data_IF_931963573904
#
_entry.id   IF_931963573904
#
_cell.length_a   1.000
_cell.length_b   1.000
_cell.length_c   1.000
_cell.angle_alpha   90.00
_cell.angle_beta   90.00
_cell.angle_gamma   90.00
#
_symmetry.space_group_name_H-M   'P 1'
#
loop_
_entity.id
_entity.type
_entity.pdbx_description
1 polymer ?
#
# COMPACT_ATOMS: atom_id res chain seq x y z
N UNK A 1 52.22 -15.53 74.69
CA UNK A 1 51.27 -15.38 74.04
C UNK A 1 51.10 -13.74 73.92
N UNK A 2 50.70 -13.37 72.99
CA UNK A 2 49.77 -12.38 72.53
C UNK A 2 50.01 -12.13 71.27
N UNK A 3 49.21 -11.49 70.56
CA UNK A 3 48.55 -11.77 69.07
C UNK A 3 48.93 -10.60 68.02
N UNK A 4 49.40 -10.79 67.11
CA UNK A 4 49.59 -9.37 66.20
C UNK A 4 48.15 -9.23 65.65
N UNK A 5 47.81 -8.00 65.97
CA UNK A 5 46.74 -7.28 65.38
C UNK A 5 46.61 -7.25 63.61
N UNK A 6 45.33 -7.62 63.14
CA UNK A 6 45.42 -7.82 61.88
C UNK A 6 44.75 -6.53 61.16
N UNK A 7 45.29 -5.52 60.90
CA UNK A 7 44.77 -4.34 60.18
C UNK A 7 43.69 -4.61 58.89
N UNK A 8 42.57 -4.58 59.14
CA UNK A 8 41.21 -4.58 58.45
C UNK A 8 41.63 -3.46 57.07
N UNK A 9 41.59 -4.15 56.30
CA UNK A 9 41.68 -3.71 54.62
C UNK A 9 40.03 -3.30 54.07
N UNK A 10 39.73 -2.07 54.23
CA UNK A 10 37.70 -1.43 53.95
C UNK A 10 38.45 -1.32 52.39
N UNK A 11 37.36 -2.40 52.17
CA UNK A 11 36.51 -2.50 50.34
C UNK A 11 36.00 -1.82 49.89
N UNK A 12 36.54 -0.46 48.80
CA UNK A 12 35.36 1.02 48.21
C UNK A 12 35.16 -0.24 46.95
N UNK A 13 33.47 -0.23 47.17
CA UNK A 13 32.82 -0.49 46.01
C UNK A 13 32.81 0.12 44.75
N UNK A 14 33.11 0.16 43.84
CA UNK A 14 33.04 1.19 42.85
C UNK A 14 31.36 1.24 42.50
N UNK A 15 30.89 2.01 42.59
CA UNK A 15 29.69 2.90 42.24
C UNK A 15 29.09 2.47 40.51
N UNK A 16 28.58 1.50 40.67
CA UNK A 16 28.33 1.36 38.89
C UNK A 16 27.27 1.84 38.65
N UNK A 17 27.67 2.55 37.32
CA UNK A 17 27.04 3.32 36.58
C UNK A 17 25.83 2.76 36.43
N UNK A 18 24.61 3.21 36.39
CA UNK A 18 23.33 2.54 36.55
C UNK A 18 23.18 3.15 34.78
N UNK A 19 22.81 1.84 33.60
CA UNK A 19 22.63 2.31 32.41
C UNK A 19 21.41 2.99 32.37
N UNK A 20 22.04 4.25 31.45
CA UNK A 20 21.03 5.06 31.35
C UNK A 20 19.70 4.33 30.10
N UNK A 21 18.60 4.84 30.32
CA UNK A 21 17.63 4.29 29.47
C UNK A 21 17.81 4.08 28.36
N UNK A 22 17.98 3.24 27.50
CA UNK A 22 18.09 3.52 25.89
C UNK A 22 16.83 4.55 25.90
N UNK A 23 16.52 5.69 25.35
CA UNK A 23 15.68 6.21 24.60
C UNK A 23 15.36 5.44 23.41
N UNK A 24 14.43 4.48 23.29
CA UNK A 24 13.30 4.18 22.88
C UNK A 24 12.86 4.20 21.57
N UNK A 25 14.20 3.81 20.56
CA UNK A 25 13.69 4.32 19.00
C UNK A 25 12.32 3.98 18.77
N UNK A 26 11.25 4.92 18.35
CA UNK A 26 10.56 5.02 17.68
C UNK A 26 10.01 3.90 16.62
N UNK A 27 9.30 3.01 17.32
CA UNK A 27 8.97 1.84 15.94
C UNK A 27 8.51 2.45 15.04
N UNK A 28 9.10 2.29 13.62
CA UNK A 28 8.81 3.08 12.50
C UNK A 28 7.24 2.82 12.25
N UNK A 29 6.25 3.65 11.45
CA UNK A 29 4.60 3.61 10.88
C UNK A 29 4.90 3.35 9.73
N UNK A 30 4.17 2.20 9.11
CA UNK A 30 4.27 1.58 8.10
C UNK A 30 2.88 1.75 7.37
N UNK A 31 3.20 2.89 6.23
CA UNK A 31 2.07 2.99 6.03
C UNK A 31 2.28 3.65 4.26
N UNK A 32 1.20 3.93 2.86
CA UNK A 32 1.65 4.60 1.65
C UNK A 32 -0.14 4.96 1.02
N UNK A 33 0.47 5.96 0.42
CA UNK A 33 -0.83 6.32 -0.64
C UNK A 33 -0.33 6.11 -1.68
N UNK A 34 -1.00 6.05 -2.78
CA UNK A 34 -0.72 5.60 -3.75
C UNK A 34 -1.84 6.75 -5.37
N UNK A 35 -1.29 7.22 -5.95
CA UNK A 35 -2.10 7.54 -6.94
C UNK A 35 -1.73 7.66 -8.33
N UNK A 36 -2.80 7.64 -9.18
CA UNK A 36 -2.24 7.33 -10.61
C UNK A 36 -2.00 8.77 -11.57
N UNK A 37 -0.69 8.75 -11.74
CA UNK A 37 -0.19 9.86 -12.89
C UNK A 37 -0.22 9.43 -14.39
N UNK A 38 -1.08 9.70 -14.80
CA UNK A 38 -1.16 9.96 -16.32
C UNK A 38 0.28 10.34 -17.32
N UNK A 39 0.12 9.53 -18.27
CA UNK A 39 2.03 9.51 -18.91
C UNK A 39 1.95 10.65 -19.49
N UNK A 40 1.22 11.25 -19.67
CA UNK A 40 1.27 12.68 -20.86
C UNK A 40 0.43 13.65 -20.48
N UNK A 41 0.22 14.02 -18.74
CA UNK A 41 -0.23 15.22 -18.28
C UNK A 41 -1.59 15.23 -18.48
N UNK A 42 -2.37 14.47 -19.72
CA UNK A 42 -3.71 14.68 -19.53
C UNK A 42 -3.95 14.63 -18.46
N UNK A 43 -4.77 15.48 -18.27
CA UNK A 43 -6.59 15.59 -17.20
C UNK A 43 -7.66 15.13 -17.81
N UNK A 44 -7.62 13.79 -17.80
CA UNK A 44 -9.05 13.45 -17.84
C UNK A 44 -9.51 11.70 -18.01
N UNK A 45 -8.86 11.30 -18.64
CA UNK A 45 -8.99 9.50 -18.70
C UNK A 45 -7.10 9.04 -18.87
N UNK A 46 -7.55 7.88 -18.40
CA UNK A 46 -6.42 7.12 -18.14
C UNK A 46 -7.27 5.50 -18.47
N UNK A 47 -6.42 4.96 -19.69
CA UNK A 47 -6.62 3.65 -19.80
C UNK A 47 -6.11 2.53 -19.45
N UNK A 48 -6.35 1.50 -19.20
CA UNK A 48 -5.73 0.39 -18.21
C UNK A 48 -4.87 -0.29 -19.19
N UNK A 49 -4.01 -1.57 -19.08
CA UNK A 49 -2.90 -2.20 -19.77
C UNK A 49 -3.85 -2.65 -20.82
N UNK A 50 -3.67 -3.35 -22.10
CA UNK A 50 -3.93 -4.26 -22.39
C UNK A 50 -4.10 -6.02 -21.43
N UNK A 51 -3.49 -5.95 -20.68
CA UNK A 51 -3.44 -7.24 -19.56
C UNK A 51 -4.81 -6.98 -18.34
N UNK A 52 -5.15 -5.62 -18.22
CA UNK A 52 -6.08 -5.07 -17.31
C UNK A 52 -4.80 -4.40 -16.34
N UNK A 53 -4.08 -4.49 -16.16
CA UNK A 53 -3.24 -3.82 -15.49
C UNK A 53 -3.37 -2.30 -15.29
N UNK A 54 -3.27 -1.84 -13.93
CA UNK A 54 -3.47 0.12 -13.74
C UNK A 54 -2.20 -0.15 -13.16
N UNK A 55 -1.47 0.89 -13.84
CA UNK A 55 -0.04 1.08 -13.70
C UNK A 55 0.00 2.77 -13.57
N UNK A 56 1.40 3.77 -13.53
CA UNK A 56 1.54 4.98 -13.07
C UNK A 56 1.37 5.27 -12.06
N UNK A 57 1.34 4.90 -10.77
CA UNK A 57 1.31 4.24 -9.37
C UNK A 57 2.40 5.45 -8.96
N UNK A 58 1.89 6.70 -8.44
CA UNK A 58 2.62 7.61 -8.00
C UNK A 58 2.73 7.84 -6.05
N UNK A 59 3.88 7.38 -5.69
CA UNK A 59 3.57 7.92 -3.85
C UNK A 59 3.45 9.42 -3.73
N UNK A 60 2.30 9.75 -2.57
CA UNK A 60 1.94 10.89 -1.97
C UNK A 60 2.62 10.58 -0.66
N UNK A 61 3.42 11.93 -0.95
CA UNK A 61 4.40 11.58 0.79
C UNK A 61 3.37 12.00 2.16
N UNK A 62 3.89 11.37 2.73
CA UNK A 62 3.56 10.53 4.15
C UNK A 62 4.35 10.98 5.03
N UNK A 63 4.50 11.20 6.64
CA UNK A 63 4.97 11.23 7.92
C UNK A 63 5.12 9.80 7.82
N UNK A 64 5.25 9.02 7.21
CA UNK A 64 5.53 6.94 7.43
C UNK A 64 6.39 6.70 6.30
N UNK A 65 6.77 5.26 6.36
CA UNK A 65 7.71 4.38 5.58
C UNK A 65 6.87 3.53 4.66
N UNK A 66 6.98 4.31 3.63
CA UNK A 66 6.34 3.06 2.56
C UNK A 66 6.83 1.40 2.92
N UNK A 67 5.64 0.68 2.66
CA UNK A 67 6.24 -0.81 3.11
C UNK A 67 6.48 -1.20 1.89
N UNK A 68 5.91 -0.84 0.55
CA UNK A 68 6.06 -1.20 -0.84
C UNK A 68 7.75 -0.47 -1.64
N UNK A 69 7.43 -1.40 -2.87
CA UNK A 69 8.01 -0.65 -3.13
C UNK A 69 7.51 -0.70 -4.83
N UNK A 70 7.37 -0.22 -5.97
CA UNK A 70 6.36 0.11 -7.13
C UNK A 70 7.60 -0.02 -8.06
N UNK A 71 7.19 -0.95 -8.95
CA UNK A 71 8.04 -1.21 -10.92
C UNK A 71 7.03 -0.51 -11.30
N UNK A 72 7.26 0.52 -12.23
CA UNK A 72 6.44 1.15 -13.26
C UNK A 72 6.05 0.10 -14.41
N UNK A 73 7.60 -0.09 -14.98
CA UNK A 73 8.11 -1.15 -16.48
C UNK A 73 6.82 -2.15 -16.10
N UNK A 74 6.53 -2.99 -14.55
CA UNK A 74 5.72 -4.24 -15.23
C UNK A 74 3.93 -3.64 -14.30
N UNK A 75 3.93 -2.46 -13.40
CA UNK A 75 2.44 -2.29 -13.05
C UNK A 75 2.53 -3.26 -11.49
N UNK A 76 3.36 -3.54 -10.71
CA UNK A 76 3.59 -4.31 -9.66
C UNK A 76 4.59 -3.52 -8.43
N UNK A 77 3.54 -3.63 -7.40
CA UNK A 77 3.97 -3.41 -5.93
C UNK A 77 4.59 -4.74 -5.79
N UNK A 78 6.24 -4.31 -5.02
CA UNK A 78 7.05 -5.41 -4.17
C UNK A 78 6.98 -5.49 -2.69
N UNK A 79 6.27 -6.32 -1.62
CA UNK A 79 6.14 -6.22 -0.41
C UNK A 79 7.53 -5.99 0.16
N UNK A 80 8.65 -4.62 0.74
CA UNK A 80 9.39 -4.53 1.18
C UNK A 80 9.65 -4.78 2.99
N UNK A 81 8.77 -4.26 3.65
CA UNK A 81 8.03 -4.76 4.96
C UNK A 81 7.13 -5.65 5.16
N UNK A 82 7.11 -7.24 5.63
CA UNK A 82 6.19 -8.06 5.87
C UNK A 82 5.00 -7.90 7.28
N UNK A 83 3.60 -8.09 7.00
CA UNK A 83 2.92 -7.29 8.21
C UNK A 83 1.49 -7.80 7.82
N UNK A 84 0.61 -7.45 8.66
CA UNK A 84 -0.87 -7.24 8.92
C UNK A 84 -1.26 -5.74 8.44
N UNK A 85 -1.99 -5.45 7.08
CA UNK A 85 -2.23 -4.12 6.45
C UNK A 85 -3.98 -3.83 6.75
N UNK A 86 -3.80 -2.91 6.79
CA UNK A 86 -5.33 -2.57 5.89
C UNK A 86 -5.53 -2.10 4.78
N UNK A 87 -5.82 -2.49 3.83
CA UNK A 87 -5.13 -2.09 2.49
C UNK A 87 -6.71 -1.74 1.75
N UNK A 88 -6.68 -0.24 1.64
CA UNK A 88 -8.00 -0.20 0.21
C UNK A 88 -7.51 0.61 -1.11
N UNK A 89 -8.46 0.23 -1.86
CA UNK A 89 -8.40 0.86 -3.25
C UNK A 89 -9.66 1.38 -3.98
N UNK A 90 -9.14 2.23 -4.86
CA UNK A 90 -10.72 3.25 -5.43
C UNK A 90 -10.30 2.95 -6.60
N UNK A 91 -11.51 3.19 -7.69
CA UNK A 91 -10.89 3.21 -9.03
C UNK A 91 -12.44 4.06 -9.82
N UNK A 92 -12.37 5.12 -10.37
CA UNK A 92 -13.82 5.18 -10.73
C UNK A 92 -13.70 5.26 -12.26
N UNK A 93 -14.80 4.10 -13.10
CA UNK A 93 -14.39 4.20 -14.22
C UNK A 93 -15.31 5.18 -15.43
N UNK A 94 -14.86 5.52 -16.29
CA UNK A 94 -15.41 6.59 -17.01
C UNK A 94 -16.00 5.46 -18.53
N UNK A 95 -16.10 4.63 -18.63
CA UNK A 95 -16.84 3.86 -19.39
C UNK A 95 -18.57 3.28 -19.87
N UNK A 96 -18.70 3.14 -21.31
CA UNK A 96 -19.99 2.85 -22.33
C UNK A 96 -19.38 1.21 -23.03
N UNK A 97 -18.61 0.81 -22.71
CA UNK A 97 -18.05 0.09 -24.11
C UNK A 97 -18.51 -1.58 -23.05
N UNK A 98 -18.35 -1.31 -22.19
CA UNK A 98 -18.05 -2.77 -21.37
C UNK A 98 -19.20 -2.76 -20.77
N UNK A 99 -20.11 -4.03 -20.65
CA UNK A 99 -21.39 -4.78 -19.56
C UNK A 99 -20.86 -4.93 -18.25
N UNK A 100 -19.50 -4.83 -18.01
CA UNK A 100 -19.17 -4.65 -16.71
C UNK A 100 -18.01 -4.01 -16.13
N UNK A 101 -17.67 -3.42 -15.21
CA UNK A 101 -16.55 -3.12 -14.56
C UNK A 101 -15.79 -3.88 -13.84
N UNK A 102 -14.13 -3.75 -12.95
CA UNK A 102 -14.05 -4.34 -11.60
C UNK A 102 -13.51 -3.66 -11.55
N UNK A 103 -12.54 -4.12 -10.05
CA UNK A 103 -10.90 -3.40 -9.59
C UNK A 103 -10.71 -4.87 -8.14
N UNK A 104 -9.85 -4.83 -8.82
CA UNK A 104 -9.08 -6.55 -8.23
C UNK A 104 -7.79 -6.08 -7.34
N UNK A 105 -7.50 -6.50 -6.40
CA UNK A 105 -6.04 -6.33 -5.98
C UNK A 105 -5.76 -7.49 -5.75
N UNK A 106 -4.43 -8.54 -6.46
CA UNK A 106 -4.03 -9.23 -6.69
C UNK A 106 -2.81 -9.45 -5.47
N UNK A 107 -2.54 -10.60 -4.66
CA UNK A 107 -1.72 -10.63 -3.89
C UNK A 107 -0.83 -12.05 -4.62
N UNK A 108 -0.19 -12.04 -5.29
CA UNK A 108 1.20 -12.78 -6.13
C UNK A 108 -0.22 -13.30 -7.05
N UNK A 109 -0.07 -14.53 -7.65
CA UNK A 109 -1.41 -15.04 -8.66
C UNK A 109 -2.49 -14.94 -8.40
N UNK A 110 -2.95 -14.81 -6.75
CA UNK A 110 -4.88 -15.01 -6.24
C UNK A 110 -5.17 -13.26 -6.17
N UNK A 111 -6.66 -13.37 -6.43
CA UNK A 111 -6.63 -12.43 -6.22
C UNK A 111 -7.48 -12.21 -4.57
N UNK A 112 -6.95 -11.36 -4.21
CA UNK A 112 -7.36 -11.06 -2.87
C UNK A 112 -7.97 -9.95 -2.41
N UNK A 113 -8.53 -8.81 -3.08
CA UNK A 113 -9.91 -8.39 -2.72
C UNK A 113 -10.29 -7.99 -4.03
N UNK A 114 -11.68 -7.89 -4.20
CA UNK A 114 -12.41 -7.66 -5.51
C UNK A 114 -13.61 -6.67 -5.51
N UNK A 115 -14.01 -5.80 -6.14
CA UNK A 115 -15.03 -5.26 -6.31
C UNK A 115 -15.70 -5.52 -8.01
N UNK A 116 -16.89 -5.60 -8.21
CA UNK A 116 -17.50 -5.83 -9.36
C UNK A 116 -18.77 -5.21 -9.71
N UNK A 117 -19.06 -4.51 -10.62
CA UNK A 117 -20.54 -3.71 -10.53
C UNK A 117 -20.58 -4.40 -12.65
N UNK A 118 -21.71 -4.00 -12.83
CA UNK A 118 -22.32 -4.66 -13.97
C UNK A 118 -23.02 -2.98 -14.00
N UNK A 119 -22.48 -3.09 -15.28
CA UNK A 119 -23.21 -1.80 -16.66
C UNK A 119 -24.73 -1.79 -17.21
N UNK A 120 -24.95 -1.09 -17.38
CA UNK A 120 -26.38 -1.35 -18.17
C UNK A 120 -25.84 -1.76 -19.55
N UNK A 121 -26.97 -2.57 -20.09
CA UNK A 121 -26.28 -2.62 -21.66
C UNK A 121 -26.04 -1.52 -22.47
N UNK A 122 -25.46 -1.69 -23.50
CA UNK A 122 -25.09 -0.48 -24.64
C UNK A 122 -26.19 -0.40 -24.99
N UNK A 123 -26.94 1.22 -25.08
CA UNK A 123 -28.18 1.28 -25.96
C UNK A 123 -27.61 1.62 -27.10
N UNK A 124 -28.99 1.39 -28.57
CA UNK A 124 -28.73 1.81 -29.50
C UNK A 124 -28.21 3.16 -30.23
N UNK A 125 -28.03 3.94 -29.05
CA UNK A 125 -27.61 5.06 -29.04
C UNK A 125 -26.36 5.50 -28.76
N UNK A 126 -25.87 7.15 -28.85
CA UNK A 126 -24.25 7.25 -28.33
C UNK A 126 -23.97 6.58 -27.45
N UNK A 127 -22.87 5.88 -27.11
CA UNK A 127 -22.45 5.52 -25.53
C UNK A 127 -22.02 6.64 -24.91
N UNK A 128 -22.95 7.07 -24.05
CA UNK A 128 -22.65 8.25 -23.01
C UNK A 128 -21.64 7.13 -21.76
N UNK A 129 -20.88 7.66 -21.70
CA UNK A 129 -19.91 6.98 -20.26
C UNK A 129 -20.49 7.09 -19.22
N UNK A 130 -20.46 6.64 -18.46
CA UNK A 130 -20.94 6.65 -17.06
C UNK A 130 -20.11 6.61 -15.99
N UNK A 131 -19.94 7.65 -15.02
CA UNK A 131 -19.04 7.31 -13.89
C UNK A 131 -19.18 6.49 -13.22
N UNK A 132 -18.28 5.12 -12.48
CA UNK A 132 -18.83 4.13 -11.90
C UNK A 132 -17.71 3.90 -10.73
N UNK A 133 -17.97 4.02 -9.53
CA UNK A 133 -16.94 3.93 -8.52
C UNK A 133 -16.68 2.60 -8.07
N UNK A 134 -16.01 2.04 -7.79
CA UNK A 134 -15.57 0.69 -7.34
C UNK A 134 -14.28 0.97 -6.35
N UNK A 135 -14.73 0.08 -4.52
CA UNK A 135 -14.02 0.01 -3.93
C UNK A 135 -13.65 -1.37 -2.76
N UNK A 136 -12.47 -1.52 -3.22
CA UNK A 136 -12.47 -2.92 -2.44
C UNK A 136 -11.48 -1.76 -1.17
N UNK A 137 -11.56 -2.91 0.50
CA UNK A 137 -10.69 -2.93 1.44
C UNK A 137 -10.73 -3.81 2.28
N UNK A 138 -10.23 -4.41 2.90
CA UNK A 138 -9.45 -5.42 3.88
C UNK A 138 -8.61 -5.59 4.65
N UNK A 139 -8.24 -6.43 5.74
CA UNK A 139 -7.09 -6.94 6.32
C UNK A 139 -6.52 -7.97 5.60
N UNK A 140 -5.38 -7.57 5.13
CA UNK A 140 -4.20 -8.57 4.02
C UNK A 140 -3.13 -8.90 4.96
N UNK A 141 -2.82 -10.13 5.36
CA UNK A 141 -1.50 -10.01 5.81
C UNK A 141 -0.28 -10.69 4.46
N UNK A 142 0.52 -9.73 4.71
CA UNK A 142 1.35 -9.69 3.22
C UNK A 142 2.87 -9.88 3.80
N UNK A 143 3.29 -10.87 2.58
CA UNK A 143 4.44 -11.56 3.02
C UNK A 143 6.07 -10.71 2.64
N UNK A 144 7.17 -10.84 3.13
CA UNK A 144 7.91 -9.52 2.44
C UNK A 144 8.53 -10.12 1.68
N UNK A 145 8.43 -9.78 0.26
CA UNK A 145 8.97 -10.15 -1.33
C UNK A 145 7.82 -10.48 -2.12
N UNK A 146 6.20 -10.92 -1.45
CA UNK A 146 4.92 -10.81 -2.17
C UNK A 146 5.10 -9.52 -3.01
N UNK A 147 4.30 -10.34 -3.99
CA UNK A 147 3.77 -8.83 -4.94
C UNK A 147 2.31 -8.77 -4.68
N UNK A 148 2.27 -7.06 -5.41
CA UNK A 148 0.47 -7.27 -5.69
C UNK A 148 0.62 -6.25 -6.66
N UNK A 149 -0.80 -6.09 -7.18
CA UNK A 149 -1.05 -5.61 -8.52
C UNK A 149 -2.53 -5.35 -8.29
N UNK A 150 -2.70 -3.91 -9.04
CA UNK A 150 -4.06 -3.37 -9.50
C UNK A 150 -4.47 -3.99 -10.60
N UNK A 151 -5.98 -4.67 -10.95
CA UNK A 151 -5.80 -4.95 -12.33
C UNK A 151 -7.52 -4.66 -12.29
N UNK A 152 -7.97 -4.58 -13.54
CA UNK A 152 -9.12 -4.21 -13.72
C UNK A 152 -9.85 -4.76 -15.66
N UNK A 153 -10.89 -4.60 -16.20
CA UNK A 153 -11.30 -4.98 -17.49
C UNK A 153 -9.81 -4.24 -18.16
N UNK A 154 -9.49 -5.39 -19.58
CA UNK A 154 -8.67 -5.07 -20.38
C UNK A 154 -8.78 -3.15 -21.20
N UNK A 155 -7.69 -2.83 -21.35
CA UNK A 155 -8.26 -1.23 -21.63
C UNK A 155 -9.48 -0.38 -21.28
N UNK A 156 -9.84 -0.76 -20.12
CA UNK A 156 -10.95 0.40 -19.72
C UNK A 156 -10.01 1.61 -19.18
N UNK A 157 -11.17 2.78 -19.58
CA UNK A 157 -11.09 3.85 -19.53
C UNK A 157 -11.57 3.85 -17.89
N UNK A 158 -10.48 5.13 -17.48
CA UNK A 158 -10.61 5.45 -15.52
C UNK A 158 -10.40 6.72 -15.41
N UNK A 159 -10.84 7.69 -14.30
CA UNK A 159 -10.46 8.86 -13.97
C UNK A 159 -9.18 9.04 -13.02
N UNK A 160 -7.93 9.08 -13.69
CA UNK A 160 -6.31 9.30 -12.78
C UNK A 160 -6.67 10.03 -11.87
N UNK A 161 -7.98 11.34 -11.38
CA UNK A 161 -7.76 12.23 -10.08
C UNK A 161 -7.91 11.64 -8.59
N UNK A 162 -6.69 12.08 -8.33
CA UNK A 162 -6.48 11.74 -6.77
C UNK A 162 -7.41 11.30 -5.55
N UNK A 163 -8.87 11.97 -5.44
CA UNK A 163 -10.27 11.67 -5.03
C UNK A 163 -10.68 10.00 -5.86
N UNK A 164 -10.15 10.02 -6.99
CA UNK A 164 -10.99 9.08 -7.31
C UNK A 164 -10.33 7.77 -7.66
N UNK A 165 -9.36 7.82 -8.13
CA UNK A 165 -8.07 6.57 -8.08
C UNK A 165 -7.00 6.57 -7.01
N UNK A 166 -7.25 5.46 -6.26
CA UNK A 166 -5.94 5.60 -5.66
C UNK A 166 -5.75 4.42 -4.80
N UNK A 167 -4.76 3.65 -4.07
CA UNK A 167 -4.24 2.91 -3.72
C UNK A 167 -3.62 3.22 -2.43
N UNK A 168 -3.94 2.66 -1.00
CA UNK A 168 -3.23 2.90 0.57
C UNK A 168 -3.53 1.70 1.37
N UNK A 169 -2.51 1.60 2.14
CA UNK A 169 -2.55 0.42 3.05
C UNK A 169 -1.68 1.22 4.19
N UNK A 170 -1.72 0.71 5.47
CA UNK A 170 -1.29 0.68 6.53
C UNK A 170 -1.25 -0.68 7.32
N UNK A 171 -0.13 -0.60 8.25
CA UNK A 171 0.39 -1.24 9.58
C UNK A 171 -0.53 -2.00 10.82
N UNK A 172 -1.07 -3.12 10.86
CA UNK A 172 -1.85 -3.09 12.40
C UNK A 172 -0.46 -3.65 13.04
N UNK A 173 -0.24 -2.87 14.13
CA UNK A 173 0.14 -3.48 15.39
C UNK A 173 -0.83 -4.41 16.49
#
# INVERSE_FOLDING_TARGET
>A
MDQAGARRHRRTATKGKRPRPRKSTPTPLYAAHYKVQPADGQTGIYTAGPDGTIRGWAETWLNASSPLRYDEARGVFTVTHGGLYYVYAQAHFDEAAWVYVKLELALGVAPALRCLHQLPPPSAGPPEPQLRGCRVAGLLRLPSGATLRLGTVPRVRLKPDASLTHLGLFQLR
#
